data_IF_547352882415
#
_entry.id   IF_547352882415
#
_cell.length_a   1.000
_cell.length_b   1.000
_cell.length_c   1.000
_cell.angle_alpha   90.00
_cell.angle_beta   90.00
_cell.angle_gamma   90.00
#
_symmetry.space_group_name_H-M   'P 1'
#
loop_
_entity.id
_entity.type
_entity.pdbx_description
1 polymer ?
#
# COMPACT_ATOMS: atom_id res chain seq x y z
N UNK A 1 15.95 4.88 -21.58
CA UNK A 1 16.42 5.32 -19.93
C UNK A 1 15.92 6.21 -19.11
N UNK A 2 15.55 7.04 -19.83
CA UNK A 2 15.43 8.27 -19.04
C UNK A 2 13.83 7.79 -17.98
N UNK A 3 12.92 7.54 -18.44
CA UNK A 3 11.60 6.69 -17.97
C UNK A 3 12.49 5.71 -16.66
N UNK A 4 13.62 4.95 -17.11
CA UNK A 4 13.71 3.91 -15.83
C UNK A 4 14.41 5.01 -14.46
N UNK A 5 14.72 5.79 -15.28
CA UNK A 5 15.37 6.78 -14.01
C UNK A 5 14.69 7.27 -13.35
N UNK A 6 13.68 7.67 -13.78
CA UNK A 6 12.52 8.54 -12.95
C UNK A 6 11.36 7.44 -12.21
N UNK A 7 11.53 6.26 -12.62
CA UNK A 7 10.52 5.18 -11.92
C UNK A 7 11.44 4.78 -10.95
N UNK A 8 13.06 4.81 -11.01
CA UNK A 8 13.94 4.52 -9.67
C UNK A 8 13.75 4.92 -8.60
N UNK A 9 13.42 6.60 -8.56
CA UNK A 9 12.74 7.38 -7.47
C UNK A 9 11.56 6.99 -6.55
N UNK A 10 10.63 6.37 -7.31
CA UNK A 10 9.67 5.81 -6.67
C UNK A 10 9.41 4.65 -5.93
N UNK A 11 10.79 3.36 -6.89
CA UNK A 11 11.01 2.46 -5.83
C UNK A 11 11.99 2.50 -4.93
N UNK A 12 12.90 3.29 -4.63
CA UNK A 12 13.86 3.64 -3.13
C UNK A 12 13.15 4.30 -2.75
N UNK A 13 11.86 5.51 -3.09
CA UNK A 13 10.98 5.67 -1.84
C UNK A 13 10.25 4.86 -1.48
N UNK A 14 9.69 4.08 -1.84
CA UNK A 14 8.70 3.20 -1.96
C UNK A 14 9.75 1.54 -0.99
N UNK A 15 10.40 1.26 -1.27
CA UNK A 15 11.54 0.52 -0.66
C UNK A 15 11.63 0.83 0.83
N UNK A 16 12.17 2.09 0.55
CA UNK A 16 12.44 3.13 2.40
C UNK A 16 11.18 2.74 3.26
N UNK A 17 10.16 3.22 2.49
CA UNK A 17 8.37 3.38 3.38
C UNK A 17 8.38 1.73 3.57
N UNK A 18 8.36 1.17 2.85
CA UNK A 18 7.94 -0.42 3.39
C UNK A 18 8.65 -0.99 4.64
N UNK A 19 10.07 -0.55 4.31
CA UNK A 19 10.67 -1.42 5.22
C UNK A 19 11.29 -0.42 6.43
N UNK A 20 10.87 0.87 6.46
CA UNK A 20 10.14 1.53 7.85
C UNK A 20 8.96 0.89 8.77
N UNK A 21 7.79 0.75 7.52
CA UNK A 21 6.68 -0.08 7.94
C UNK A 21 7.43 -0.85 8.96
N UNK A 22 7.70 -2.05 8.29
CA UNK A 22 8.08 -3.19 8.89
C UNK A 22 8.53 -3.09 10.24
N UNK A 23 10.36 -2.46 9.99
CA UNK A 23 10.87 -2.08 11.02
C UNK A 23 10.69 -1.66 12.03
N UNK A 24 9.22 -0.55 12.45
CA UNK A 24 8.72 0.26 13.66
C UNK A 24 8.36 -0.60 13.93
N UNK A 25 7.07 -0.98 13.07
CA UNK A 25 6.38 -1.92 14.07
C UNK A 25 6.98 -3.27 14.72
N UNK A 26 7.99 -4.05 14.34
CA UNK A 26 8.95 -5.03 15.01
C UNK A 26 9.57 -4.24 16.33
N UNK A 27 9.94 -3.17 15.81
CA UNK A 27 10.72 -2.60 16.64
C UNK A 27 9.40 -2.04 18.02
N UNK A 28 8.38 -1.87 17.74
CA UNK A 28 7.01 -1.11 18.52
C UNK A 28 7.22 -2.32 19.39
N UNK A 29 6.91 -3.56 18.78
CA UNK A 29 6.45 -5.03 19.57
C UNK A 29 7.54 -5.33 20.07
N UNK A 30 8.60 -5.44 19.94
CA UNK A 30 10.17 -5.64 20.17
C UNK A 30 10.10 -5.30 21.87
N UNK A 31 9.58 -4.07 22.03
CA UNK A 31 9.46 -3.20 23.18
C UNK A 31 8.13 -3.25 23.71
N UNK A 32 7.37 -3.79 23.98
CA UNK A 32 6.53 -4.44 24.39
C UNK A 32 5.08 -3.51 23.72
N UNK A 33 5.19 -3.06 23.29
CA UNK A 33 4.15 -1.47 22.96
C UNK A 33 2.97 -2.56 22.62
N UNK A 34 1.42 -2.05 23.06
CA UNK A 34 0.26 -3.03 22.46
C UNK A 34 -0.06 -2.85 20.92
N UNK A 35 -1.08 -3.82 20.41
CA UNK A 35 -1.05 -3.83 19.31
C UNK A 35 -2.27 -2.67 19.05
N UNK A 36 -2.46 -1.81 19.77
CA UNK A 36 -3.54 -1.17 19.27
C UNK A 36 -2.06 0.43 19.06
N UNK A 37 -1.60 0.66 20.04
CA UNK A 37 0.13 1.40 19.59
C UNK A 37 0.44 1.23 17.51
N UNK A 38 0.90 -0.02 18.08
CA UNK A 38 1.17 -0.05 16.10
C UNK A 38 0.13 -0.02 14.93
N UNK A 39 -1.01 -0.13 15.89
CA UNK A 39 -2.36 0.61 14.74
C UNK A 39 -2.34 1.99 14.50
N UNK A 40 -2.06 2.33 15.36
CA UNK A 40 -1.76 3.93 15.55
C UNK A 40 -0.60 4.40 14.78
N UNK A 41 0.32 3.76 14.63
CA UNK A 41 1.59 3.71 14.38
C UNK A 41 1.69 3.66 12.98
N UNK A 42 0.45 2.33 12.49
CA UNK A 42 0.36 2.16 10.71
C UNK A 42 -0.54 3.27 10.38
N UNK A 43 -1.62 3.57 10.92
CA UNK A 43 -2.21 5.27 10.66
C UNK A 43 -1.71 5.91 10.55
N UNK A 44 -0.79 6.37 11.28
CA UNK A 44 0.01 7.36 10.76
C UNK A 44 0.59 7.81 9.57
N UNK A 45 1.06 7.04 8.88
CA UNK A 45 1.44 6.38 7.67
C UNK A 45 0.64 6.99 6.36
N UNK A 46 -0.71 6.88 6.92
CA UNK A 46 -1.64 7.30 5.66
C UNK A 46 -2.87 8.82 6.46
N UNK A 47 -2.44 8.53 7.62
CA UNK A 47 -3.48 9.69 8.04
C UNK A 47 -3.32 11.36 7.75
N UNK A 48 -1.55 11.37 7.73
CA UNK A 48 -1.32 13.23 7.29
C UNK A 48 -1.21 13.10 6.15
N UNK A 49 -1.11 12.01 5.16
CA UNK A 49 -1.19 12.20 3.65
C UNK A 49 -2.43 12.42 3.26
N UNK A 50 -3.44 11.81 3.47
CA UNK A 50 -4.92 11.76 3.61
C UNK A 50 -5.43 13.32 3.81
N UNK A 51 -5.32 13.78 4.88
CA UNK A 51 -5.19 15.38 5.32
C UNK A 51 -4.96 16.11 4.19
N UNK A 52 -3.53 16.13 3.42
CA UNK A 52 -2.89 16.88 2.96
C UNK A 52 -3.07 16.87 1.16
N UNK A 53 -3.32 15.64 1.10
CA UNK A 53 -3.24 15.06 -0.64
C UNK A 53 -4.07 15.92 -1.45
N UNK A 54 -5.02 16.70 -1.40
CA UNK A 54 -5.75 17.93 -2.00
C UNK A 54 -4.59 19.08 -2.50
N UNK A 55 -4.43 19.47 -1.12
CA UNK A 55 -3.36 20.59 -1.02
C UNK A 55 -1.89 20.34 -1.62
N UNK A 56 -1.81 18.89 -1.38
CA UNK A 56 -0.44 18.38 -1.97
C UNK A 56 -0.52 18.64 -3.59
N UNK A 57 -1.59 17.57 -4.24
CA UNK A 57 -2.06 17.91 -5.34
C UNK A 57 -1.99 18.99 -6.13
N UNK A 58 -2.31 20.27 -5.23
CA UNK A 58 -2.96 21.43 -5.98
C UNK A 58 -1.53 22.52 -6.14
N UNK A 59 -0.75 21.91 -4.83
CA UNK A 59 1.04 22.67 -4.84
C UNK A 59 1.96 21.79 -5.70
N UNK A 60 1.53 20.91 -6.12
CA UNK A 60 2.49 19.75 -7.33
C UNK A 60 1.86 20.71 -8.55
N UNK A 61 0.92 20.71 -8.83
CA UNK A 61 0.43 21.61 -10.12
C UNK A 61 0.75 23.15 -10.56
N UNK A 62 1.24 23.70 -8.99
CA UNK A 62 1.44 24.68 -9.25
C UNK A 62 3.08 24.93 -9.89
N UNK A 63 3.90 24.46 -8.51
CA UNK A 63 5.14 24.21 -8.56
C UNK A 63 6.35 22.95 -9.64
N UNK A 64 5.09 22.61 -9.88
CA UNK A 64 5.77 21.40 -10.70
C UNK A 64 6.50 20.01 -9.99
N UNK A 65 6.64 18.97 -10.58
CA UNK A 65 6.81 18.05 -9.65
C UNK A 65 8.11 17.58 -8.80
N UNK A 66 9.13 17.95 -9.03
CA UNK A 66 10.26 18.55 -8.67
C UNK A 66 10.97 18.90 -7.27
N UNK A 67 10.30 19.90 -6.71
CA UNK A 67 10.01 20.50 -5.68
C UNK A 67 9.03 19.44 -4.78
N UNK A 68 8.13 18.80 -4.79
CA UNK A 68 7.84 17.88 -3.93
C UNK A 68 8.20 16.83 -4.00
N UNK A 69 9.21 16.13 -5.36
CA UNK A 69 9.63 15.00 -5.10
C UNK A 69 10.98 15.00 -3.86
N UNK A 70 11.80 16.12 -4.62
CA UNK A 70 12.78 16.68 -3.39
C UNK A 70 12.50 16.48 -1.65
N UNK A 71 11.21 17.81 -2.02
CA UNK A 71 10.96 17.37 -0.38
C UNK A 71 9.96 16.32 -0.30
N UNK A 72 9.54 15.51 -0.61
CA UNK A 72 8.69 13.86 -0.51
C UNK A 72 10.16 13.20 0.33
N UNK A 73 11.14 13.19 -0.66
CA UNK A 73 12.16 12.20 -0.38
C UNK A 73 12.84 12.87 1.06
N UNK A 74 13.28 14.16 1.28
CA UNK A 74 13.41 14.70 2.10
C UNK A 74 12.99 14.49 3.68
N UNK A 75 11.82 14.21 3.58
CA UNK A 75 10.57 13.86 4.81
C UNK A 75 10.92 12.67 5.18
N UNK A 76 11.32 11.87 4.15
CA UNK A 76 11.30 10.09 3.96
C UNK A 76 12.66 9.91 5.33
N UNK A 77 13.89 11.10 4.48
CA UNK A 77 15.22 10.70 5.39
C UNK A 77 15.17 11.73 6.78
N UNK A 78 14.04 12.69 6.90
CA UNK A 78 14.14 13.45 8.14
C UNK A 78 13.35 12.23 9.02
N UNK A 79 12.49 11.17 8.50
CA UNK A 79 12.19 10.74 9.67
C UNK A 79 12.38 9.20 9.92
N UNK A 80 12.95 8.93 9.19
CA UNK A 80 14.08 7.34 9.35
C UNK A 80 15.11 7.57 10.52
N UNK A 81 15.30 9.17 10.27
CA UNK A 81 16.73 9.82 11.28
C UNK A 81 16.11 9.75 12.71
N UNK A 82 14.86 10.30 12.77
CA UNK A 82 14.21 10.30 14.23
C UNK A 82 14.51 8.52 14.58
N UNK A 83 14.22 7.65 14.67
CA UNK A 83 14.35 6.32 15.32
C UNK A 83 15.61 6.15 15.42
N UNK A 84 16.68 6.41 14.07
CA UNK A 84 17.94 6.06 14.71
C UNK A 84 18.66 6.96 15.38
N UNK A 85 17.86 7.91 15.90
CA UNK A 85 19.02 8.98 16.53
C UNK A 85 18.37 8.63 17.98
N UNK A 86 17.17 8.28 18.50
CA UNK A 86 16.24 7.91 19.17
C UNK A 86 15.90 6.80 19.73
N UNK A 87 16.53 5.60 19.94
CA UNK A 87 16.59 3.90 19.62
C UNK A 87 15.85 3.56 21.07
N UNK A 88 16.01 4.25 21.72
CA UNK A 88 14.82 3.70 22.81
C UNK A 88 13.13 4.10 23.27
N UNK A 89 12.40 3.17 22.45
CA UNK A 89 11.03 3.30 22.10
C UNK A 89 10.09 3.03 23.42
N UNK A 90 10.78 2.61 24.34
CA UNK A 90 10.19 2.14 25.69
C UNK A 90 10.50 3.09 26.64
N UNK A 91 11.07 3.93 26.30
CA UNK A 91 11.33 5.22 26.94
C UNK A 91 10.77 6.35 26.38
N UNK A 92 10.62 6.40 25.02
CA UNK A 92 9.38 7.28 24.35
C UNK A 92 9.23 6.53 23.08
N UNK A 93 7.73 6.25 22.33
CA UNK A 93 7.39 6.15 21.19
C UNK A 93 7.31 7.17 19.96
N UNK A 94 6.72 8.44 20.74
CA UNK A 94 6.82 9.81 19.86
C UNK A 94 7.64 9.66 18.55
N UNK A 95 9.34 9.54 18.65
CA UNK A 95 9.64 9.67 17.43
C UNK A 95 9.29 8.69 16.21
N UNK A 96 9.20 7.40 16.80
CA UNK A 96 8.21 6.34 15.80
C UNK A 96 7.14 6.91 14.89
N UNK A 97 6.57 7.77 16.08
CA UNK A 97 4.89 8.18 15.24
C UNK A 97 5.31 8.96 14.45
N UNK A 98 6.35 10.14 14.83
CA UNK A 98 6.24 11.26 14.31
C UNK A 98 7.50 10.45 12.53
N UNK A 99 7.95 9.41 12.81
CA UNK A 99 8.72 8.66 11.77
C UNK A 99 7.77 8.62 10.74
N UNK A 100 6.76 7.89 11.31
CA UNK A 100 5.50 7.38 10.45
C UNK A 100 4.73 8.49 9.77
N UNK A 101 4.20 9.33 10.61
CA UNK A 101 4.03 10.70 9.52
C UNK A 101 4.30 11.58 8.52
N UNK A 102 5.99 11.73 8.88
CA UNK A 102 6.87 12.20 7.74
C UNK A 102 7.13 11.28 6.98
N UNK A 103 7.38 9.73 6.90
CA UNK A 103 7.72 9.00 5.89
C UNK A 103 6.68 8.77 5.29
N UNK A 104 5.49 8.95 5.65
CA UNK A 104 4.25 8.58 4.76
C UNK A 104 3.72 9.86 3.87
N UNK A 105 3.77 10.79 4.57
CA UNK A 105 3.88 11.98 4.03
C UNK A 105 4.73 12.22 2.67
N UNK A 106 6.25 11.43 3.00
CA UNK A 106 7.39 11.78 1.87
C UNK A 106 7.17 10.87 0.45
N UNK A 107 6.27 9.81 1.08
CA UNK A 107 6.32 8.96 -0.10
C UNK A 107 4.98 9.18 -0.74
N UNK A 108 4.08 9.75 -0.14
CA UNK A 108 2.87 10.49 -1.19
C UNK A 108 3.31 11.29 -2.14
N UNK A 109 4.24 12.78 -1.40
CA UNK A 109 4.54 13.53 -2.35
C UNK A 109 5.47 12.71 -3.07
N UNK A 110 6.72 12.23 -3.58
CA UNK A 110 7.41 11.65 -4.43
C UNK A 110 6.53 10.77 -4.74
N UNK A 111 5.27 9.75 -4.63
CA UNK A 111 4.86 9.11 -5.73
C UNK A 111 3.75 10.07 -6.93
N UNK A 112 3.36 10.75 -6.30
CA UNK A 112 2.42 11.44 -6.85
C UNK A 112 3.09 12.51 -7.72
N UNK A 113 4.32 13.14 -7.71
CA UNK A 113 5.19 13.59 -8.53
C UNK A 113 6.16 12.84 -9.60
N UNK A 114 6.34 11.41 -9.31
CA UNK A 114 6.65 10.26 -10.38
C UNK A 114 5.41 10.34 -11.08
N UNK A 115 4.39 10.22 -10.44
CA UNK A 115 3.33 9.51 -11.78
C UNK A 115 2.70 10.40 -12.57
N UNK A 116 3.11 11.97 -12.25
CA UNK A 116 2.61 13.19 -12.70
C UNK A 116 3.83 13.30 -13.89
N UNK A 117 5.36 12.53 -13.84
CA UNK A 117 6.33 13.15 -14.51
C UNK A 117 6.19 11.85 -15.50
N UNK A 118 5.65 10.60 -15.40
CA UNK A 118 5.34 9.66 -16.36
C UNK A 118 4.30 10.05 -17.03
N UNK A 119 3.18 10.54 -16.41
CA UNK A 119 2.27 10.69 -17.30
C UNK A 119 2.36 11.65 -18.00
N UNK A 120 3.00 13.12 -17.40
CA UNK A 120 3.41 13.81 -18.58
C UNK A 120 4.20 13.16 -20.03
N UNK A 121 5.64 12.53 -19.91
CA UNK A 121 6.63 12.42 -20.55
C UNK A 121 6.24 11.26 -21.20
N UNK A 122 5.08 10.74 -21.25
CA UNK A 122 5.03 9.19 -21.52
C UNK A 122 3.72 9.39 -22.99
N UNK A 123 3.92 9.01 -24.47
CA UNK A 123 2.93 9.29 -25.19
C UNK A 123 1.98 8.21 -24.51
N UNK A 124 0.46 8.92 -25.27
CA UNK A 124 -0.81 8.29 -24.86
C UNK A 124 -0.81 6.39 -25.10
N UNK A 125 -0.15 6.44 -25.87
CA UNK A 125 -0.25 4.51 -26.49
C UNK A 125 0.71 3.72 -25.94
N UNK A 126 1.75 4.39 -25.42
CA UNK A 126 2.70 3.80 -24.52
C UNK A 126 2.39 4.09 -23.09
N UNK A 127 1.76 5.12 -22.63
CA UNK A 127 1.14 5.61 -21.08
C UNK A 127 1.41 4.18 -19.96
N UNK A 128 0.17 2.85 -20.86
CA UNK A 128 -0.57 2.07 -19.49
C UNK A 128 1.15 1.63 -19.48
N UNK A 129 2.15 0.88 -20.69
CA UNK A 129 3.11 0.21 -20.11
C UNK A 129 4.09 0.63 -19.31
N UNK A 130 3.98 2.16 -19.33
CA UNK A 130 4.88 2.83 -18.75
C UNK A 130 4.45 3.32 -17.29
N UNK A 131 3.12 3.04 -16.82
CA UNK A 131 2.67 2.92 -15.71
C UNK A 131 2.51 1.09 -14.86
N UNK A 132 2.57 0.27 -15.67
CA UNK A 132 2.86 -1.10 -15.29
C UNK A 132 4.73 -1.32 -15.14
N UNK A 133 5.27 -0.35 -15.64
CA UNK A 133 6.69 -0.10 -15.22
C UNK A 133 6.82 -0.02 -13.94
N UNK A 134 6.14 1.08 -13.69
CA UNK A 134 6.24 1.88 -12.00
C UNK A 134 5.07 0.50 -11.40
N UNK A 135 4.72 0.07 -11.13
CA UNK A 135 3.56 -1.00 -10.29
C UNK A 135 4.61 -1.91 -9.98
N UNK A 136 5.45 -2.86 -11.46
CA UNK A 136 6.24 -3.40 -10.79
C UNK A 136 7.34 -3.30 -10.24
N UNK A 137 7.86 -1.99 -10.34
CA UNK A 137 9.02 -1.37 -9.67
C UNK A 137 8.41 -1.62 -7.57
N UNK A 138 7.23 -0.85 -7.58
CA UNK A 138 6.41 -1.00 -6.37
C UNK A 138 6.50 -2.79 -6.02
N UNK A 139 6.31 -3.86 -7.11
CA UNK A 139 6.18 -5.08 -6.48
C UNK A 139 7.24 -5.36 -5.76
N UNK A 140 8.64 -5.28 -6.49
CA UNK A 140 9.77 -5.41 -6.26
C UNK A 140 10.33 -4.54 -4.78
N UNK A 141 9.76 -3.32 -4.38
CA UNK A 141 9.89 -2.51 -3.16
C UNK A 141 9.45 -3.63 -1.93
N UNK A 142 7.70 -4.06 -2.68
CA UNK A 142 7.28 -4.55 -1.55
C UNK A 142 7.50 -6.00 -0.95
N UNK A 143 8.09 -6.97 -1.68
CA UNK A 143 9.10 -8.03 -1.87
C UNK A 143 10.31 -7.20 -1.41
N UNK A 144 11.62 -6.94 -1.62
CA UNK A 144 12.44 -6.46 -1.19
C UNK A 144 12.73 -6.01 0.13
N UNK A 145 12.03 -4.80 0.30
CA UNK A 145 12.20 -4.15 1.53
C UNK A 145 11.71 -5.48 2.63
N UNK A 146 10.53 -5.84 2.91
CA UNK A 146 10.25 -6.79 4.36
C UNK A 146 11.39 -7.62 4.69
N UNK A 147 11.98 -8.45 3.41
CA UNK A 147 12.50 -9.68 3.51
C UNK A 147 13.93 -8.86 3.73
N UNK A 148 14.26 -7.75 3.17
CA UNK A 148 16.01 -7.28 3.73
C UNK A 148 15.65 -6.59 4.97
N UNK A 149 14.34 -6.12 5.27
CA UNK A 149 14.66 -5.24 6.75
C UNK A 149 14.44 -6.10 8.04
N UNK A 150 13.88 -7.63 7.65
CA UNK A 150 13.41 -8.96 8.75
C UNK A 150 14.93 -9.30 8.43
N UNK A 151 15.80 -9.50 8.11
CA UNK A 151 17.40 -9.85 7.80
C UNK A 151 18.23 -9.09 8.39
N UNK A 152 18.17 -7.72 8.02
CA UNK A 152 18.86 -6.95 8.55
C UNK A 152 18.62 -6.76 10.09
N UNK A 153 17.23 -6.69 10.62
CA UNK A 153 17.21 -6.89 12.09
C UNK A 153 17.06 -8.38 13.11
N UNK A 154 17.56 -9.24 11.99
CA UNK A 154 18.22 -10.44 13.20
C UNK A 154 19.56 -10.23 12.80
N UNK A 155 19.95 -9.87 12.03
CA UNK A 155 21.82 -9.96 12.01
C UNK A 155 22.07 -8.80 12.70
N UNK A 156 21.57 -7.26 12.85
CA UNK A 156 22.05 -6.33 13.76
C UNK A 156 21.28 -5.04 14.36
N UNK A 157 20.45 -5.84 14.12
CA UNK A 157 19.07 -5.33 15.24
C UNK A 157 18.03 -4.04 14.62
N UNK A 158 17.50 -3.58 15.54
CA UNK A 158 16.74 -2.89 14.68
C UNK A 158 17.29 -1.24 14.91
N UNK A 159 18.20 -0.64 15.29
CA UNK A 159 18.59 0.76 15.38
C UNK A 159 19.77 0.43 14.59
N UNK A 160 20.51 0.03 14.58
CA UNK A 160 21.74 -0.21 13.33
C UNK A 160 20.78 -0.69 11.68
N UNK A 161 19.48 -1.42 12.06
CA UNK A 161 18.58 -1.14 10.73
C UNK A 161 18.09 0.23 10.48
N UNK A 162 17.45 0.69 10.91
CA UNK A 162 17.32 1.81 10.73
C UNK A 162 18.41 3.11 10.01
N UNK A 163 19.90 2.99 10.81
CA UNK A 163 20.81 3.84 10.18
C UNK A 163 21.10 3.22 9.01
N UNK A 164 20.86 1.51 8.29
CA UNK A 164 20.99 1.36 7.03
C UNK A 164 19.90 1.86 6.11
N UNK A 165 18.49 2.26 6.66
CA UNK A 165 17.27 3.21 6.39
C UNK A 165 18.00 4.50 5.96
N UNK A 166 18.66 5.49 6.51
CA UNK A 166 18.89 6.24 6.86
C UNK A 166 19.94 6.56 5.38
N UNK A 167 20.90 5.68 5.60
CA UNK A 167 21.66 5.96 3.88
C UNK A 167 21.05 5.72 2.81
N UNK A 168 19.94 4.46 2.56
CA UNK A 168 19.28 4.12 1.91
C UNK A 168 17.99 5.46 1.21
N UNK A 169 17.60 6.51 2.65
CA UNK A 169 16.80 7.09 2.45
C UNK A 169 18.20 8.75 1.34
N UNK A 170 18.51 8.71 2.30
CA UNK A 170 20.55 9.99 1.87
C UNK A 170 20.57 9.22 0.13
N UNK A 171 20.65 8.00 0.21
CA UNK A 171 21.15 7.35 -1.51
C UNK A 171 19.86 8.10 -2.30
N UNK A 172 18.55 8.02 -1.96
CA UNK A 172 17.50 7.96 -2.46
C UNK A 172 17.65 9.61 -2.60
N UNK A 173 18.01 10.60 -1.54
CA UNK A 173 17.57 12.04 -1.98
C UNK A 173 18.82 12.57 -2.53
N UNK A 174 19.90 12.29 -2.91
CA UNK A 174 21.13 11.91 -3.84
C UNK A 174 20.87 11.88 -5.23
N UNK A 175 19.84 10.43 -5.59
CA UNK A 175 19.80 10.22 -6.72
C UNK A 175 18.33 11.33 -7.33
N UNK A 176 17.54 11.81 -6.69
CA UNK A 176 16.63 12.60 -6.86
C UNK A 176 16.98 13.73 -7.31
N UNK A 177 18.00 14.38 -6.51
CA UNK A 177 18.83 15.46 -6.64
C UNK A 177 19.64 15.57 -7.93
N UNK A 178 19.74 14.38 -8.10
CA UNK A 178 21.00 14.12 -9.57
C UNK A 178 20.04 14.12 -10.62
N UNK A 179 18.64 13.44 -10.35
CA UNK A 179 18.02 13.21 -11.62
C UNK A 179 16.80 14.27 -11.54
N UNK A 180 16.94 15.72 -10.79
CA UNK A 180 15.84 16.76 -10.73
C UNK A 180 16.08 17.54 -12.04
N UNK A 181 16.90 17.67 -13.37
CA UNK A 181 16.25 18.14 -14.55
C UNK A 181 15.03 17.63 -15.14
N UNK A 182 15.04 16.32 -14.98
CA UNK A 182 13.91 15.35 -15.32
C UNK A 182 12.60 15.41 -14.79
N UNK A 183 12.47 16.07 -13.61
CA UNK A 183 11.23 16.62 -12.78
C UNK A 183 11.13 17.90 -12.72
N UNK A 184 10.91 17.99 -14.44
CA UNK A 184 10.26 19.53 -14.73
C UNK A 184 8.90 19.06 -15.60
N UNK A 185 7.90 19.65 -15.37
CA UNK A 185 6.21 19.72 -16.43
C UNK A 185 7.36 19.91 -17.79
N UNK A 186 6.15 19.02 -18.66
CA UNK A 186 6.28 18.37 -20.20
C UNK A 186 5.23 19.30 -20.77
N UNK A 187 4.30 20.04 -20.40
CA UNK A 187 3.47 19.92 -20.92
C UNK A 187 2.04 21.51 -20.28
N UNK A 188 1.31 22.09 -21.45
CA UNK A 188 0.25 22.74 -20.66
C UNK A 188 -0.22 22.63 -19.01
N UNK A 189 -0.56 23.66 -18.52
CA UNK A 189 -1.63 23.14 -17.07
C UNK A 189 -3.41 22.85 -17.55
N UNK A 190 -3.31 21.54 -17.07
CA UNK A 190 -4.85 21.20 -17.18
C UNK A 190 -5.42 22.02 -16.22
N UNK A 191 -6.71 22.25 -16.98
CA UNK A 191 -7.77 23.17 -15.97
C UNK A 191 -8.45 22.08 -15.30
N UNK A 192 -8.71 23.12 -13.97
CA UNK A 192 -8.68 22.42 -12.92
C UNK A 192 -9.94 21.81 -13.02
N UNK A 193 -10.22 20.31 -12.59
CA UNK A 193 -11.48 19.73 -12.62
C UNK A 193 -12.63 20.19 -11.56
N UNK A 194 -14.00 20.31 -12.95
CA UNK A 194 -15.23 20.51 -12.33
C UNK A 194 -15.15 20.07 -10.90
N UNK A 195 -15.85 20.69 -9.74
CA UNK A 195 -16.39 19.99 -8.36
C UNK A 195 -17.35 19.86 -8.52
N UNK A 196 -17.51 18.25 -8.44
CA UNK A 196 -18.62 17.71 -8.16
C UNK A 196 -18.98 16.78 -7.33
N UNK A 197 -20.32 16.43 -6.34
CA UNK A 197 -20.87 16.00 -5.67
C UNK A 197 -20.32 14.18 -5.40
N UNK A 198 -19.37 13.95 -4.91
CA UNK A 198 -18.80 12.39 -5.22
C UNK A 198 -20.34 11.12 -4.64
N UNK A 199 -20.94 12.01 -3.75
CA UNK A 199 -22.00 10.94 -3.05
C UNK A 199 -22.94 10.88 -4.24
N UNK A 200 -23.30 11.16 -5.70
CA UNK A 200 -24.26 11.29 -6.47
C UNK A 200 -23.98 9.79 -7.25
N UNK A 201 -22.42 9.26 -7.12
CA UNK A 201 -21.82 7.98 -7.84
C UNK A 201 -22.51 7.03 -7.00
N UNK A 202 -22.84 6.89 -5.72
CA UNK A 202 -23.26 5.80 -4.74
C UNK A 202 -24.31 5.61 -5.32
N UNK A 203 -25.16 6.36 -5.81
CA UNK A 203 -26.67 6.21 -6.41
C UNK A 203 -26.73 4.95 -7.44
N UNK A 204 -25.64 4.76 -8.12
CA UNK A 204 -25.24 3.96 -9.71
C UNK A 204 -24.77 2.76 -8.77
N UNK A 205 -26.22 1.76 -8.72
CA UNK A 205 -26.18 0.25 -8.45
C UNK A 205 -24.58 -0.19 -8.65
N UNK A 206 -24.35 -0.44 -9.79
CA UNK A 206 -23.23 -1.27 -10.54
C UNK A 206 -21.41 -0.52 -9.55
N UNK A 207 -21.56 0.98 -9.81
CA UNK A 207 -20.83 1.47 -9.17
C UNK A 207 -20.76 1.38 -8.13
N UNK A 208 -21.48 1.22 -7.07
CA UNK A 208 -21.44 1.31 -5.79
C UNK A 208 -20.96 -0.47 -5.46
N UNK A 209 -21.41 -1.07 -6.15
CA UNK A 209 -20.84 -2.83 -5.78
C UNK A 209 -19.38 -3.03 -6.14
N UNK A 210 -18.88 -2.17 -7.23
CA UNK A 210 -17.06 -2.11 -7.63
C UNK A 210 -17.01 -1.14 -6.26
N UNK A 211 -17.14 -0.11 -6.01
CA UNK A 211 -16.74 0.61 -4.76
C UNK A 211 -16.70 -0.14 -3.07
N UNK A 212 -18.07 -0.92 -3.63
CA UNK A 212 -17.76 -1.81 -1.85
C UNK A 212 -16.77 -3.18 -2.30
N UNK A 213 -16.64 -3.43 -2.87
CA UNK A 213 -15.30 -4.92 -3.49
C UNK A 213 -13.75 -4.37 -3.52
N UNK A 214 -13.72 -2.70 -3.85
CA UNK A 214 -12.50 -2.13 -3.31
C UNK A 214 -12.44 -1.65 -2.29
N UNK A 215 -13.48 -1.79 -1.37
CA UNK A 215 -12.97 -1.26 0.17
C UNK A 215 -12.47 -2.54 0.74
N UNK A 216 -13.23 -3.42 0.25
CA UNK A 216 -13.12 -4.70 1.32
C UNK A 216 -11.59 -5.31 0.64
N UNK A 217 -11.58 -5.30 -0.74
CA UNK A 217 -10.10 -5.48 -0.96
C UNK A 217 -8.86 -4.39 -0.50
N UNK A 218 -9.05 -3.27 -0.64
CA UNK A 218 -8.45 -2.06 0.04
C UNK A 218 -7.82 -3.11 1.62
N UNK A 219 -8.96 -2.91 2.64
CA UNK A 219 -8.75 -3.69 3.72
C UNK A 219 -8.36 -4.64 4.02
N UNK A 220 -8.50 -5.79 3.20
CA UNK A 220 -7.71 -7.33 3.58
C UNK A 220 -6.07 -6.82 3.10
N UNK A 221 -5.63 -5.99 2.09
CA UNK A 221 -4.47 -5.24 2.19
C UNK A 221 -3.74 -5.04 3.44
N UNK A 222 -4.56 -3.85 3.86
CA UNK A 222 -3.91 -3.07 5.10
C UNK A 222 -3.92 -4.31 6.18
N UNK A 223 -5.36 -5.27 5.94
CA UNK A 223 -4.66 -6.45 7.23
C UNK A 223 -3.87 -7.02 7.20
N UNK A 224 -3.68 -7.66 6.24
CA UNK A 224 -2.76 -7.77 5.81
C UNK A 224 -1.08 -7.88 6.36
N UNK A 225 -0.62 -6.49 6.20
CA UNK A 225 0.48 -5.36 6.33
C UNK A 225 0.75 -5.71 7.55
N UNK A 226 -0.59 -4.94 8.57
CA UNK A 226 -1.21 -4.64 9.81
C UNK A 226 -0.56 -5.71 10.52
N UNK A 227 -1.39 -6.93 10.58
CA UNK A 227 -1.74 -8.14 11.17
C UNK A 227 -0.22 -9.14 11.21
N UNK A 228 0.22 -9.24 10.23
CA UNK A 228 1.20 -10.08 10.01
C UNK A 228 2.24 -10.14 10.77
N UNK A 229 3.00 -9.06 10.98
CA UNK A 229 3.82 -8.68 11.91
C UNK A 229 3.56 -8.94 13.31
N UNK A 230 2.46 -8.36 13.75
CA UNK A 230 1.54 -9.00 14.98
C UNK A 230 1.86 -10.26 15.51
N UNK A 231 1.11 -10.91 14.39
CA UNK A 231 0.77 -12.54 14.33
C UNK A 231 1.95 -12.98 14.32
N UNK A 232 3.26 -13.13 13.85
CA UNK A 232 4.36 -13.28 13.63
C UNK A 232 4.99 -13.34 15.18
N UNK A 233 5.40 -12.26 15.55
CA UNK A 233 6.13 -11.94 17.08
C UNK A 233 5.27 -12.32 17.97
N UNK A 234 3.74 -12.84 17.75
CA UNK A 234 2.92 -13.65 18.84
C UNK A 234 3.10 -15.39 19.24
N UNK A 235 3.54 -15.79 17.57
CA UNK A 235 3.70 -17.14 17.67
C UNK A 235 4.90 -17.45 17.65
N UNK A 236 6.08 -16.51 18.07
CA UNK A 236 7.31 -16.73 18.15
C UNK A 236 8.30 -16.53 16.84
N UNK A 237 7.64 -15.95 15.71
CA UNK A 237 8.79 -16.07 14.02
C UNK A 237 9.67 -14.88 14.74
N UNK A 238 10.89 -15.37 14.00
CA UNK A 238 12.03 -13.92 13.84
C UNK A 238 11.70 -12.64 12.92
N UNK A 239 12.17 -11.58 12.40
CA UNK A 239 12.02 -10.52 11.83
C UNK A 239 12.40 -10.93 10.43
N UNK A 240 13.45 -12.03 10.25
CA UNK A 240 13.54 -12.49 9.26
C UNK A 240 12.46 -13.55 8.37
N UNK A 241 11.84 -14.27 9.30
CA UNK A 241 10.68 -14.86 9.14
C UNK A 241 9.42 -14.53 8.87
N UNK A 242 8.97 -13.09 9.36
CA UNK A 242 8.04 -12.42 9.36
C UNK A 242 8.03 -11.37 8.13
N UNK A 243 9.11 -11.73 7.47
CA UNK A 243 9.86 -10.70 6.06
C UNK A 243 10.09 -11.69 5.26
N UNK A 244 10.12 -12.73 5.29
CA UNK A 244 9.80 -13.69 3.77
C UNK A 244 8.10 -14.26 3.91
N UNK A 245 7.18 -14.16 4.85
CA UNK A 245 5.76 -14.27 5.17
C UNK A 245 5.68 -13.05 4.20
N UNK A 246 5.82 -12.07 4.72
CA UNK A 246 5.69 -10.81 3.96
C UNK A 246 6.09 -10.40 2.44
N UNK A 247 6.91 -11.24 1.57
CA UNK A 247 7.70 -11.09 0.83
C UNK A 247 6.93 -12.77 0.14
N UNK A 248 6.69 -13.37 0.65
CA UNK A 248 5.78 -14.65 0.06
C UNK A 248 4.85 -13.48 -0.89
N UNK A 249 4.11 -12.93 -0.51
CA UNK A 249 2.82 -12.14 -0.54
C UNK A 249 3.12 -11.51 -1.72
N UNK A 250 3.94 -10.45 -1.46
CA UNK A 250 4.49 -9.94 -2.52
C UNK A 250 4.67 -10.38 -3.72
N UNK A 251 5.64 -11.78 -3.28
CA UNK A 251 5.91 -12.58 -4.93
C UNK A 251 4.61 -13.10 -5.99
N UNK A 252 3.60 -13.27 -4.95
CA UNK A 252 2.31 -13.65 -5.26
C UNK A 252 1.94 -12.94 -6.41
N UNK A 253 1.70 -11.35 -5.43
CA UNK A 253 0.97 -10.57 -5.97
C UNK A 253 1.99 -10.29 -7.87
N UNK A 254 2.88 -9.95 -7.71
CA UNK A 254 4.11 -10.03 -9.02
C UNK A 254 3.86 -11.48 -9.87
N UNK A 255 3.46 -12.81 -9.44
CA UNK A 255 3.47 -13.57 -10.70
C UNK A 255 1.96 -13.76 -11.16
N UNK A 256 0.91 -13.11 -10.37
CA UNK A 256 -0.42 -12.94 -10.92
C UNK A 256 -0.74 -12.02 -11.52
N UNK A 257 0.08 -10.80 -11.57
CA UNK A 257 -0.02 -9.57 -12.41
C UNK A 257 0.79 -10.02 -13.62
N UNK A 258 1.58 -10.69 -13.87
CA UNK A 258 2.07 -11.04 -15.06
C UNK A 258 1.37 -12.22 -15.91
N UNK A 259 0.45 -12.94 -15.09
CA UNK A 259 -0.16 -13.60 -15.55
C UNK A 259 -1.57 -13.20 -16.15
N UNK A 260 -1.86 -12.16 -15.98
CA UNK A 260 -3.21 -10.98 -15.96
C UNK A 260 -3.46 -11.19 -17.56
N UNK A 261 -2.76 -10.79 -18.35
CA UNK A 261 -2.90 -11.09 -19.88
C UNK A 261 -3.46 -12.55 -20.46
N UNK A 262 -3.01 -13.78 -19.40
CA UNK A 262 -3.23 -14.99 -19.79
C UNK A 262 -4.84 -14.86 -19.19
N UNK A 263 -5.06 -14.55 -17.98
CA UNK A 263 -5.66 -14.38 -16.75
C UNK A 263 -7.26 -13.83 -17.70
N UNK A 264 -7.15 -12.48 -18.00
CA UNK A 264 -8.30 -11.86 -18.90
C UNK A 264 -9.02 -12.37 -19.91
N UNK A 265 -7.71 -13.18 -20.99
CA UNK A 265 -8.90 -14.38 -21.66
C UNK A 265 -9.50 -15.42 -21.28
N UNK A 266 -9.43 -15.70 -20.59
CA UNK A 266 -10.34 -17.02 -19.86
C UNK A 266 -11.59 -16.94 -18.94
N UNK A 267 -11.42 -15.75 -17.95
CA UNK A 267 -12.14 -14.92 -16.96
C UNK A 267 -12.97 -14.13 -17.09
N UNK A 268 -14.08 -13.63 -17.09
CA UNK A 268 -14.59 -12.22 -16.79
C UNK A 268 -13.91 -11.64 -15.37
N UNK A 269 -14.14 -9.94 -14.99
CA UNK A 269 -13.30 -9.47 -13.91
C UNK A 269 -14.23 -9.60 -13.02
N UNK A 270 -15.60 -10.05 -12.51
CA UNK A 270 -16.25 -9.94 -11.61
C UNK A 270 -16.37 -11.88 -11.39
N UNK A 271 -15.68 -12.35 -12.14
CA UNK A 271 -15.13 -13.89 -11.87
C UNK A 271 -13.85 -13.38 -10.98
N UNK A 272 -13.05 -13.33 -11.37
CA UNK A 272 -11.80 -12.95 -11.19
C UNK A 272 -11.76 -12.47 -9.67
N UNK A 273 -12.75 -11.11 -9.31
CA UNK A 273 -13.01 -10.81 -8.21
C UNK A 273 -13.61 -11.43 -7.23
N UNK A 274 -14.49 -12.26 -7.22
CA UNK A 274 -15.47 -12.97 -6.76
C UNK A 274 -14.38 -14.64 -6.25
N UNK A 275 -13.39 -15.10 -6.99
CA UNK A 275 -12.15 -15.80 -6.73
C UNK A 275 -11.48 -15.34 -5.34
N UNK A 276 -10.94 -13.60 -6.47
CA UNK A 276 -9.83 -13.15 -5.18
C UNK A 276 -10.54 -12.85 -3.87
N UNK A 277 -12.05 -12.80 -3.53
CA UNK A 277 -12.80 -12.25 -2.68
C UNK A 277 -12.83 -13.81 -1.72
N UNK A 278 -13.23 -15.37 -2.15
CA UNK A 278 -12.84 -16.13 -1.54
C UNK A 278 -11.88 -17.09 -1.50
N UNK A 279 -10.77 -16.56 -1.91
CA UNK A 279 -9.40 -17.05 -1.66
C UNK A 279 -8.74 -15.91 -0.65
N UNK A 280 -9.28 -14.84 -0.39
CA UNK A 280 -8.73 -13.91 1.46
C UNK A 280 -9.49 -14.65 2.17
N UNK A 281 -10.95 -14.64 2.11
CA UNK A 281 -11.52 -15.27 2.83
C UNK A 281 -11.61 -16.81 3.81
N UNK A 282 -10.37 -17.57 2.92
CA UNK A 282 -9.70 -18.61 2.74
C UNK A 282 -8.76 -18.45 3.90
N UNK A 283 -7.73 -17.78 3.22
CA UNK A 283 -6.53 -17.35 3.82
C UNK A 283 -6.84 -16.49 5.10
N UNK A 284 -7.79 -15.67 5.36
CA UNK A 284 -7.72 -14.90 6.68
C UNK A 284 -8.19 -16.19 7.88
N UNK A 285 -9.23 -16.99 7.21
CA UNK A 285 -9.83 -18.05 7.87
C UNK A 285 -9.15 -18.89 8.73
N UNK A 286 -7.59 -19.38 8.11
CA UNK A 286 -6.57 -19.77 8.40
C UNK A 286 -5.21 -19.74 8.70
N UNK A 287 -5.06 -18.22 8.42
CA UNK A 287 -3.86 -17.54 9.38
C UNK A 287 -3.68 -17.44 10.94
N UNK A 288 -4.70 -17.52 11.33
CA UNK A 288 -4.76 -17.72 12.79
C UNK A 288 -4.36 -19.44 13.30
N UNK A 289 -4.60 -20.14 12.80
CA UNK A 289 -4.82 -21.56 12.89
C UNK A 289 -3.45 -21.96 12.73
N UNK A 290 -2.39 -21.42 12.15
CA UNK A 290 -1.11 -21.58 11.69
C UNK A 290 0.29 -20.98 12.43
N UNK A 291 1.22 -21.42 12.72
CA UNK A 291 2.97 -20.73 13.69
C UNK A 291 3.64 -20.99 12.84
N UNK A 292 3.78 -21.85 11.72
CA UNK A 292 4.90 -22.26 11.28
C UNK A 292 5.27 -20.68 9.98
N UNK A 293 6.61 -20.74 9.63
CA UNK A 293 6.97 -19.60 9.20
C UNK A 293 6.39 -20.09 7.32
N UNK A 294 6.38 -21.44 6.80
CA UNK A 294 6.50 -22.87 5.51
C UNK A 294 4.77 -22.20 5.50
N UNK A 295 3.94 -22.39 6.11
CA UNK A 295 2.45 -22.47 6.46
C UNK A 295 2.47 -21.25 6.28
N UNK A 296 2.41 -20.28 7.22
CA UNK A 296 2.30 -18.73 6.78
C UNK A 296 2.71 -18.07 5.46
N UNK A 297 3.34 -18.41 5.09
CA UNK A 297 4.15 -17.93 3.71
C UNK A 297 3.41 -18.60 2.82
N UNK A 298 2.84 -19.63 2.70
CA UNK A 298 1.66 -20.17 1.65
C UNK A 298 0.69 -19.95 1.53
N UNK A 299 -0.09 -19.62 2.83
CA UNK A 299 -1.32 -19.23 2.84
C UNK A 299 -0.83 -17.61 2.64
N UNK A 300 0.10 -16.70 2.93
CA UNK A 300 -0.13 -15.43 2.21
C UNK A 300 0.33 -15.30 0.68
N UNK A 301 1.09 -15.92 0.10
CA UNK A 301 1.21 -15.97 -0.97
C UNK A 301 -0.34 -16.93 -1.97
N UNK A 302 -0.91 -17.38 -1.05
CA UNK A 302 -2.29 -17.65 -1.59
C UNK A 302 -3.32 -16.11 -1.81
N UNK A 303 -2.94 -15.48 -0.63
CA UNK A 303 -3.60 -14.35 -0.37
C UNK A 303 -3.52 -13.54 -1.28
N UNK A 304 -1.93 -13.20 -1.41
CA UNK A 304 -1.33 -12.61 -2.76
C UNK A 304 -1.88 -12.48 -3.80
N UNK A 305 -1.80 -13.68 -4.50
CA UNK A 305 -2.19 -13.88 -5.83
C UNK A 305 -3.60 -14.03 -5.71
N UNK A 306 -4.57 -14.14 -4.97
CA UNK A 306 -5.60 -12.81 -5.11
C UNK A 306 -5.64 -11.30 -5.18
N UNK A 307 -5.40 -10.99 -3.92
CA UNK A 307 -5.56 -9.69 -3.83
C UNK A 307 -4.52 -9.24 -5.07
N UNK A 308 -3.46 -9.42 -5.66
CA UNK A 308 -3.11 -8.99 -7.05
C UNK A 308 -3.56 -9.15 -8.04
N UNK A 309 -4.42 -9.76 -8.24
CA UNK A 309 -5.33 -9.76 -9.09
C UNK A 309 -6.50 -9.27 -9.05
N UNK A 310 -7.11 -8.26 -8.10
CA UNK A 310 -8.49 -7.67 -7.55
C UNK A 310 -7.78 -6.43 -8.33
N UNK A 311 -6.88 -5.48 -8.16
CA UNK A 311 -6.70 -4.27 -8.04
C UNK A 311 -6.60 -4.08 -9.99
N UNK A 312 -6.23 -4.24 -11.05
CA UNK A 312 -6.45 -4.68 -12.17
C UNK A 312 -7.95 -4.79 -12.81
N UNK A 313 -8.88 -5.58 -12.42
CA UNK A 313 -10.09 -6.07 -12.84
C UNK A 313 -11.09 -4.80 -12.03
N UNK A 314 -10.48 -4.39 -11.11
CA UNK A 314 -11.35 -3.45 -10.38
C UNK A 314 -11.19 -2.22 -11.17
N UNK A 315 -10.14 -1.65 -11.30
CA UNK A 315 -9.51 -0.55 -12.65
C UNK A 315 -10.76 -0.92 -13.98
N UNK A 316 -10.26 -1.63 -14.43
CA UNK A 316 -11.33 -2.05 -15.80
C UNK A 316 -12.83 -2.27 -15.37
N UNK A 317 -13.64 -2.56 -13.94
CA UNK A 317 -15.39 -2.74 -13.89
C UNK A 317 -15.63 -1.25 -13.58
N UNK A 318 -14.45 -0.17 -13.00
CA UNK A 318 -14.95 0.91 -12.33
C UNK A 318 -14.91 2.04 -13.78
N UNK A 319 -14.31 1.25 -14.85
CA UNK A 319 -13.87 2.45 -15.97
C UNK A 319 -15.21 1.87 -16.82
N UNK A 320 -15.90 0.60 -16.87
CA UNK A 320 -16.59 -0.10 -17.70
C UNK A 320 -18.17 0.56 -17.33
N UNK A 321 -18.09 0.41 -15.63
CA UNK A 321 -19.57 0.57 -14.91
C UNK A 321 -19.51 2.37 -14.22
N UNK A 322 -18.63 3.23 -14.72
CA UNK A 322 -18.87 4.83 -14.60
C UNK A 322 -19.80 5.25 -15.71
N UNK A 323 -20.68 6.31 -15.54
CA UNK A 323 -21.22 6.94 -16.33
C UNK A 323 -20.27 7.81 -17.09
N UNK A 324 -20.85 7.90 -18.19
CA UNK A 324 -20.21 8.62 -18.77
C UNK A 324 -19.26 10.01 -18.72
N UNK A 325 -18.36 10.25 -19.04
CA UNK A 325 -17.72 11.63 -18.84
C UNK A 325 -17.67 11.53 -16.97
N UNK A 326 -17.76 10.64 -16.24
CA UNK A 326 -17.44 10.82 -15.16
C UNK A 326 -16.63 9.48 -14.08
N UNK A 327 -15.92 9.15 -15.14
CA UNK A 327 -14.89 8.22 -14.51
C UNK A 327 -13.58 8.56 -13.89
N UNK A 328 -13.28 9.73 -13.67
CA UNK A 328 -12.42 10.46 -12.71
C UNK A 328 -12.90 10.61 -11.39
N UNK A 329 -14.50 11.00 -11.16
CA UNK A 329 -14.78 11.04 -10.05
C UNK A 329 -14.81 9.72 -9.40
N UNK A 330 -15.58 8.65 -10.19
CA UNK A 330 -15.09 7.32 -9.75
C UNK A 330 -13.77 7.22 -9.28
N UNK A 331 -12.33 7.19 -9.77
CA UNK A 331 -11.35 7.19 -9.41
C UNK A 331 -11.34 7.90 -8.42
N UNK A 332 -11.51 9.21 -8.05
CA UNK A 332 -11.58 10.11 -6.88
C UNK A 332 -12.23 9.38 -5.89
N UNK A 333 -13.41 9.15 -5.71
CA UNK A 333 -14.07 8.08 -4.73
C UNK A 333 -13.13 6.69 -4.10
N UNK A 334 -12.87 5.91 -5.30
CA UNK A 334 -12.35 4.63 -5.02
C UNK A 334 -10.71 5.38 -4.16
N UNK A 335 -10.14 6.31 -4.48
CA UNK A 335 -8.52 6.46 -3.73
C UNK A 335 -9.29 7.50 -2.21
N UNK A 336 -10.34 8.42 -1.95
CA UNK A 336 -11.08 8.01 -0.74
C UNK A 336 -11.19 6.89 0.08
N UNK A 337 -11.80 6.05 -0.45
CA UNK A 337 -12.02 4.44 0.60
C UNK A 337 -11.16 4.08 0.76
N UNK A 338 -9.63 4.12 0.00
CA UNK A 338 -8.49 3.38 -0.02
C UNK A 338 -8.17 3.88 0.86
N UNK A 339 -7.88 5.29 0.91
CA UNK A 339 -6.67 6.03 2.27
C UNK A 339 -7.84 6.24 3.27
N UNK A 340 -9.19 6.32 3.43
CA UNK A 340 -10.02 6.01 4.34
C UNK A 340 -9.54 4.80 5.34
N UNK A 341 -9.50 3.01 4.47
CA UNK A 341 -9.63 2.15 4.88
C UNK A 341 -7.56 2.38 5.60
N UNK A 342 -6.72 2.56 5.16
CA UNK A 342 -5.42 2.63 5.84
C UNK A 342 -5.41 3.17 6.59
N UNK A 343 -5.98 4.18 7.31
CA UNK A 343 -6.49 5.15 8.56
C UNK A 343 -7.24 4.45 9.75
N UNK A 344 -8.76 3.76 8.93
CA UNK A 344 -9.85 3.24 9.94
C UNK A 344 -8.86 2.30 10.21
N UNK A 345 -9.20 0.80 9.24
CA UNK A 345 -8.49 0.24 9.78
C UNK A 345 -7.65 -0.93 10.95
N UNK A 346 -6.21 0.11 10.68
CA UNK A 346 -5.30 0.00 11.79
C UNK A 346 -5.69 -0.19 13.46
N UNK A 347 -6.18 1.18 13.04
CA UNK A 347 -6.97 1.67 14.27
C UNK A 347 -8.42 0.65 15.09
N UNK A 348 -9.29 0.36 14.09
CA UNK A 348 -10.39 -0.57 14.73
C UNK A 348 -9.52 -2.09 14.69
N UNK A 349 -9.15 -2.75 13.72
CA UNK A 349 -8.06 -3.86 14.32
C UNK A 349 -7.21 -4.01 15.16
N UNK A 350 -6.09 -3.11 15.92
CA UNK A 350 -5.29 -2.95 16.28
C UNK A 350 -6.17 -2.37 17.94
N UNK A 351 -7.46 -1.74 18.04
CA UNK A 351 -8.24 -1.99 19.40
C UNK A 351 -9.10 -2.91 19.51
N UNK A 352 -9.43 -3.71 18.53
CA UNK A 352 -9.81 -5.12 18.72
C UNK A 352 -8.71 -6.37 19.01
N UNK A 353 -7.60 -6.15 18.31
CA UNK A 353 -6.36 -7.12 18.28
C UNK A 353 -5.83 -6.98 19.55
N UNK A 354 -5.87 -5.84 20.38
CA UNK A 354 -5.27 -5.63 21.72
C UNK A 354 -6.39 -6.50 22.95
N UNK A 355 -7.78 -6.33 22.70
CA UNK A 355 -8.72 -7.01 23.57
C UNK A 355 -9.13 -8.22 23.33
N UNK A 356 -9.54 -8.58 22.13
CA UNK A 356 -9.83 -10.40 21.66
C UNK A 356 -8.86 -11.05 20.75
N UNK A 357 -7.78 -10.24 21.20
CA UNK A 357 -6.28 -10.96 20.44
C UNK A 357 -5.92 -10.84 19.32
N UNK A 358 -5.13 -11.47 18.38
CA UNK A 358 -5.21 -11.53 16.79
C UNK A 358 -5.89 -12.29 15.78
N UNK A 359 -6.34 -13.28 16.73
CA UNK A 359 -7.03 -14.06 15.55
C UNK A 359 -8.55 -13.83 15.43
N UNK A 360 -9.14 -12.92 16.54
CA UNK A 360 -10.42 -12.19 16.51
C UNK A 360 -10.44 -11.50 14.68
N UNK A 361 -9.48 -10.69 14.99
CA UNK A 361 -8.79 -9.37 13.60
C UNK A 361 -8.89 -10.24 12.40
N UNK A 362 -8.08 -11.45 12.40
CA UNK A 362 -8.40 -12.21 10.64
C UNK A 362 -9.40 -12.88 10.50
N UNK A 363 -10.35 -13.59 11.69
CA UNK A 363 -11.79 -14.01 11.40
C UNK A 363 -12.69 -12.67 11.06
N UNK A 364 -12.64 -12.02 11.87
CA UNK A 364 -13.70 -10.78 11.52
C UNK A 364 -13.29 -10.12 10.29
N UNK A 365 -12.26 -10.18 9.31
CA UNK A 365 -12.17 -9.87 7.97
C UNK A 365 -12.42 -11.46 7.32
N UNK A 366 -11.92 -12.45 7.65
CA UNK A 366 -12.47 -13.66 6.74
C UNK A 366 -14.00 -13.30 6.58
N UNK A 367 -14.59 -13.30 7.53
CA UNK A 367 -16.39 -13.09 7.66
C UNK A 367 -17.06 -11.69 6.96
N UNK A 368 -16.26 -11.13 6.73
CA UNK A 368 -16.44 -9.74 5.77
C UNK A 368 -15.91 -9.56 4.52
N UNK A 369 -14.79 -10.49 4.50
CA UNK A 369 -14.62 -10.47 2.79
C UNK A 369 -15.10 -12.17 2.32
N UNK A 370 -15.55 -13.18 3.08
CA UNK A 370 -16.73 -14.04 2.48
C UNK A 370 -18.42 -13.36 2.55
N UNK A 371 -18.82 -12.80 3.23
CA UNK A 371 -20.01 -12.25 3.09
C UNK A 371 -19.94 -10.90 1.73
N UNK A 372 -18.72 -10.48 1.68
CA UNK A 372 -18.96 -9.26 0.11
C UNK A 372 -18.32 -10.27 -1.35
N UNK A 373 -17.91 -11.78 -0.75
CA UNK A 373 -17.97 -12.85 -2.42
C UNK A 373 -19.22 -13.04 -2.31
N UNK A 374 -19.86 -13.48 -1.50
CA UNK A 374 -21.73 -14.35 -1.52
C UNK A 374 -22.12 -13.02 -2.42
N UNK A 375 -22.03 -11.29 -1.98
CA UNK A 375 -22.76 -10.59 -2.32
C UNK A 375 -22.38 -10.36 -3.71
N UNK A 376 -21.03 -10.72 -3.92
CA UNK A 376 -20.36 -10.74 -5.39
C UNK A 376 -20.89 -11.49 -6.51
N UNK A 377 -21.06 -12.71 -6.12
CA UNK A 377 -21.79 -13.74 -6.38
C UNK A 377 -23.46 -13.37 -7.19
N UNK A 378 -23.99 -12.76 -6.34
CA UNK A 378 -25.45 -12.37 -6.25
C UNK A 378 -25.91 -10.90 -7.45
N UNK A 379 -24.19 -10.20 -7.47
CA UNK A 379 -24.47 -9.05 -8.47
C UNK A 379 -23.89 -9.25 -9.59
N UNK A 380 -23.13 -10.59 -9.70
CA UNK A 380 -22.62 -11.02 -10.99
C UNK A 380 -23.81 -11.42 -11.65
N UNK A 381 -25.02 -12.43 -10.87
CA UNK A 381 -26.03 -12.93 -11.78
C UNK A 381 -27.03 -11.65 -11.95
N UNK A 382 -27.54 -10.45 -10.92
CA UNK A 382 -27.86 -9.56 -11.10
C UNK A 382 -27.78 -8.55 -12.72
N UNK A 383 -26.27 -8.92 -12.64
CA UNK A 383 -25.72 -7.98 -14.31
C UNK A 383 -26.83 -8.96 -15.32
N UNK A 384 -27.02 -7.57 -16.40
CA UNK A 384 -27.64 -7.88 -17.56
C UNK A 384 -26.50 -8.79 -18.53
#
# INVERSE_FOLDING_TARGET
MTLARIIAIAVLAHLVFVSVRLTGSLDALSNKASTFTVGVLMALFALVPMLIAVRAGRWLDEVGPRRPAVLGIGLILAGVVLPAAFPDPVADIAPLLVAAALVGTGQTLAMMSVQQVVGERTDPERRAAAFSWLALGGSVSSFAGPVASGLLIDSIGHCATFVVLVLLAAGALAWVWAQRPLLTHAGDRAAPPVPVHPLQLLRHRELRHVLIATAVISMSWDLQTFMVPVHGTRVGLSASEIGLVLGAFAAATFVVRLAMPWLSRRFTEWQVLIFTLFAACTAFALFPLFGGVVTLAVVAFVLGLGLGAAQPNVMSLLHSRSPPGRVGEALGMRTTIMSGSHVVLPLVFGAAGSVLGAAAAFWTMALIVGGAGAAAVRWQRAAP
#
